data_IF_228792326812
#
_entry.id   IF_228792326812
#
_cell.length_a   1.000
_cell.length_b   1.000
_cell.length_c   1.000
_cell.angle_alpha   90.00
_cell.angle_beta   90.00
_cell.angle_gamma   90.00
#
_symmetry.space_group_name_H-M   'P 1'
#
loop_
_entity.id
_entity.type
_entity.pdbx_description
1 polymer ?
#
# COMPACT_ATOMS: atom_id res chain seq x y z
N UNK A 1 16.07 6.03 -11.45
CA UNK A 1 16.16 5.99 -10.10
C UNK A 1 15.02 7.23 -9.31
N UNK A 2 14.52 7.74 -10.12
CA UNK A 2 13.20 9.10 -9.97
C UNK A 2 11.67 8.10 -9.76
N UNK A 3 11.21 6.62 -10.31
CA UNK A 3 10.10 6.35 -9.96
C UNK A 3 9.96 5.66 -8.39
N UNK A 4 10.82 5.66 -8.25
CA UNK A 4 10.70 4.14 -6.90
C UNK A 4 10.61 5.69 -5.70
N UNK A 5 11.30 6.80 -6.11
CA UNK A 5 11.50 8.11 -5.15
C UNK A 5 9.71 8.61 -5.16
N UNK A 6 9.72 8.54 -6.31
CA UNK A 6 8.62 9.28 -6.95
C UNK A 6 7.05 8.51 -6.00
N UNK A 7 6.83 7.29 -5.77
CA UNK A 7 5.88 6.10 -5.38
C UNK A 7 6.10 6.43 -3.95
N UNK A 8 7.19 6.76 -2.98
CA UNK A 8 7.59 7.14 -1.65
C UNK A 8 7.52 8.62 -1.38
N UNK A 9 7.62 10.15 -2.04
CA UNK A 9 7.51 10.75 -2.10
C UNK A 9 5.70 11.09 -2.34
N UNK A 10 5.04 9.95 -3.27
CA UNK A 10 3.80 10.23 -3.24
C UNK A 10 3.08 10.02 -2.02
N UNK A 11 3.82 8.89 -1.80
CA UNK A 11 3.08 8.44 -0.56
C UNK A 11 3.36 8.93 0.48
N UNK A 12 4.69 9.27 0.82
CA UNK A 12 4.98 10.19 1.76
C UNK A 12 4.17 12.09 1.90
N UNK A 13 3.86 12.58 0.73
CA UNK A 13 3.66 13.72 0.66
C UNK A 13 1.87 13.22 1.25
N UNK A 14 1.41 12.07 0.68
CA UNK A 14 -0.24 12.05 0.75
C UNK A 14 -0.12 11.56 2.25
N UNK A 15 0.30 11.14 3.08
CA UNK A 15 0.98 10.86 4.67
C UNK A 15 1.31 11.95 5.26
N UNK A 16 2.02 13.06 4.89
CA UNK A 16 2.51 13.66 5.49
C UNK A 16 2.55 15.02 5.37
N UNK A 17 1.28 15.50 4.57
CA UNK A 17 0.93 16.62 3.82
C UNK A 17 0.49 17.55 5.18
N UNK A 18 0.30 17.20 6.48
CA UNK A 18 -0.17 17.88 7.74
C UNK A 18 0.92 17.95 8.59
N UNK A 19 2.47 17.49 8.59
CA UNK A 19 3.73 18.22 9.15
C UNK A 19 4.18 19.60 8.17
N UNK A 20 3.50 20.43 8.58
CA UNK A 20 4.07 21.81 8.42
C UNK A 20 5.73 21.85 9.27
N UNK A 21 6.54 21.08 8.66
CA UNK A 21 8.08 21.79 8.89
C UNK A 21 8.25 21.62 7.59
N UNK A 22 8.61 23.19 7.17
CA UNK A 22 9.65 23.30 5.87
C UNK A 22 11.14 22.10 5.69
N UNK A 23 11.02 21.64 5.54
CA UNK A 23 12.68 20.94 5.47
C UNK A 23 12.98 21.48 4.25
N UNK A 24 14.35 22.33 4.39
CA UNK A 24 15.24 22.58 2.95
C UNK A 24 15.44 21.49 2.00
N UNK A 25 15.42 21.52 0.94
CA UNK A 25 15.05 20.22 -0.18
C UNK A 25 16.15 19.86 -0.39
N UNK A 26 17.57 21.35 0.31
CA UNK A 26 18.84 21.09 -0.21
C UNK A 26 19.76 19.97 0.44
N UNK A 27 19.43 19.78 1.62
CA UNK A 27 20.64 19.61 2.89
C UNK A 27 20.27 18.33 3.82
N UNK A 28 18.81 17.09 2.97
CA UNK A 28 18.69 15.82 3.89
C UNK A 28 19.39 14.63 3.15
N UNK A 29 19.99 14.81 1.88
CA UNK A 29 20.53 13.93 0.42
C UNK A 29 21.83 13.41 1.15
N UNK A 30 22.97 13.62 1.76
CA UNK A 30 23.78 13.43 2.20
C UNK A 30 24.12 11.76 2.65
N UNK A 31 23.23 11.63 3.56
CA UNK A 31 23.09 10.27 4.07
C UNK A 31 22.86 9.09 3.49
N UNK A 32 23.87 8.34 3.03
CA UNK A 32 23.08 6.77 2.51
C UNK A 32 21.60 6.59 2.68
N UNK A 33 20.97 6.19 1.09
CA UNK A 33 19.73 5.71 1.03
C UNK A 33 19.55 4.47 2.01
N UNK A 34 20.00 4.45 3.81
CA UNK A 34 19.15 3.90 4.70
C UNK A 34 17.83 4.25 5.15
N UNK A 35 16.98 3.64 4.88
CA UNK A 35 15.86 3.32 5.53
C UNK A 35 15.75 4.36 6.81
N UNK A 36 15.06 4.95 7.65
CA UNK A 36 15.56 5.88 8.82
C UNK A 36 14.89 4.11 9.71
N UNK A 37 16.01 4.78 10.74
CA UNK A 37 16.70 3.38 11.73
C UNK A 37 15.19 3.27 12.59
N UNK A 38 14.83 1.93 12.16
CA UNK A 38 13.32 1.47 12.83
C UNK A 38 13.21 2.05 14.35
N UNK A 39 12.27 3.12 14.37
CA UNK A 39 11.99 3.33 15.79
C UNK A 39 11.65 2.38 16.25
N UNK A 40 11.84 1.50 17.39
CA UNK A 40 11.91 0.53 17.78
C UNK A 40 9.98 0.52 18.18
N UNK A 41 9.52 0.51 17.47
CA UNK A 41 7.82 0.40 17.57
C UNK A 41 7.56 -0.67 18.74
N UNK A 42 7.05 -1.37 19.32
CA UNK A 42 6.96 -2.56 20.14
C UNK A 42 5.91 -3.10 19.01
N UNK A 43 6.49 -3.71 18.36
CA UNK A 43 5.91 -4.74 17.08
C UNK A 43 5.25 -5.97 18.02
N UNK A 44 3.79 -5.63 17.83
CA UNK A 44 2.94 -6.91 18.45
C UNK A 44 3.71 -8.42 18.29
N UNK A 45 3.48 -9.54 18.91
CA UNK A 45 4.59 -10.87 19.20
C UNK A 45 3.94 -11.03 17.54
N UNK A 46 2.50 -11.11 16.70
CA UNK A 46 1.94 -11.91 15.72
C UNK A 46 2.11 -10.96 14.45
N UNK A 47 2.76 -9.18 14.81
CA UNK A 47 2.75 -8.84 13.19
C UNK A 47 4.08 -9.17 12.19
N UNK A 48 5.04 -9.01 13.16
CA UNK A 48 6.25 -9.51 12.41
C UNK A 48 6.64 -10.35 11.95
N UNK A 49 5.55 -11.91 12.17
CA UNK A 49 5.70 -13.36 11.29
C UNK A 49 4.69 -12.84 10.60
N UNK A 50 3.43 -12.26 10.61
CA UNK A 50 2.93 -11.82 9.47
C UNK A 50 3.75 -11.28 8.21
N UNK A 51 3.48 -9.98 8.43
CA UNK A 51 4.85 -9.55 7.68
C UNK A 51 6.03 -9.86 7.03
N UNK A 52 6.78 -10.86 7.54
CA UNK A 52 7.68 -11.81 6.90
C UNK A 52 7.32 -12.96 6.18
N UNK A 53 6.20 -13.20 6.38
CA UNK A 53 5.34 -14.07 5.44
C UNK A 53 5.27 -13.19 4.32
N UNK A 54 4.33 -12.43 4.49
CA UNK A 54 3.45 -11.32 2.94
C UNK A 54 5.09 -10.89 2.41
N UNK A 55 5.98 -10.54 2.95
CA UNK A 55 7.01 -10.09 2.26
C UNK A 55 7.95 -11.40 1.28
N UNK A 56 8.12 -12.93 1.97
CA UNK A 56 8.13 -13.97 1.33
C UNK A 56 7.81 -14.88 0.11
N UNK A 57 6.32 -14.16 0.42
CA UNK A 57 5.62 -14.36 -0.48
C UNK A 57 5.72 -13.76 -1.94
N UNK A 58 5.32 -12.28 -1.63
CA UNK A 58 5.69 -11.14 -2.70
C UNK A 58 7.00 -11.24 -3.60
N UNK A 59 8.12 -11.76 -2.67
CA UNK A 59 9.62 -11.48 -3.01
C UNK A 59 9.43 -13.21 -4.24
N UNK A 60 8.91 -14.16 -3.82
CA UNK A 60 8.23 -15.56 -4.59
C UNK A 60 7.25 -14.83 -5.67
N UNK A 61 6.84 -14.26 -5.65
CA UNK A 61 5.48 -13.70 -6.33
C UNK A 61 5.79 -12.97 -8.17
N UNK A 62 7.03 -12.13 -7.44
CA UNK A 62 7.66 -10.42 -8.19
C UNK A 62 8.32 -11.29 -8.98
N UNK A 63 8.61 -12.41 -9.94
CA UNK A 63 9.64 -12.84 -10.74
C UNK A 63 8.46 -12.95 -11.92
N UNK A 64 8.49 -11.63 -11.98
CA UNK A 64 7.64 -11.34 -13.49
C UNK A 64 8.49 -11.53 -14.96
N UNK A 65 7.80 -11.82 -15.83
CA UNK A 65 8.60 -11.94 -17.39
C UNK A 65 7.54 -10.95 -18.49
N UNK A 66 8.33 -10.49 -19.15
CA UNK A 66 7.64 -9.85 -19.99
C UNK A 66 6.74 -11.04 -21.30
N UNK A 67 5.45 -10.77 -21.28
CA UNK A 67 4.50 -11.61 -21.94
C UNK A 67 3.42 -11.50 -23.05
N UNK A 68 3.93 -11.57 -23.98
CA UNK A 68 2.62 -11.10 -24.96
C UNK A 68 1.55 -12.08 -25.09
N UNK A 69 0.48 -11.47 -25.27
CA UNK A 69 -1.36 -11.90 -25.24
C UNK A 69 -0.90 -12.63 -25.96
N UNK A 70 -1.44 -13.94 -25.66
CA UNK A 70 -2.24 -15.35 -26.40
C UNK A 70 -3.38 -15.15 -27.54
N UNK A 71 -4.19 -14.38 -27.03
CA UNK A 71 -5.64 -14.26 -27.65
C UNK A 71 -5.92 -12.75 -28.59
N UNK A 72 -5.07 -11.60 -27.98
CA UNK A 72 -5.22 -10.51 -29.15
C UNK A 72 -3.82 -10.50 -29.70
N UNK A 73 -3.21 -10.21 -30.91
CA UNK A 73 -2.27 -10.40 -31.71
C UNK A 73 -1.68 -8.77 -31.32
N UNK A 74 0.06 -8.60 -30.79
CA UNK A 74 0.35 -7.06 -30.30
C UNK A 74 -0.39 -6.74 -29.18
N UNK A 75 -0.96 -7.03 -28.69
CA UNK A 75 -0.90 -6.70 -27.40
C UNK A 75 -0.72 -7.45 -26.28
N UNK A 76 0.05 -6.59 -25.32
CA UNK A 76 0.44 -6.71 -23.82
C UNK A 76 -0.56 -6.33 -22.96
N UNK A 77 -0.97 -7.95 -22.16
CA UNK A 77 -2.31 -7.05 -20.93
C UNK A 77 -1.70 -7.62 -19.90
N UNK A 78 -1.99 -7.13 -18.65
CA UNK A 78 -1.86 -8.36 -17.32
C UNK A 78 -2.79 -8.91 -17.12
N UNK A 79 -1.87 -10.47 -17.14
CA UNK A 79 -3.09 -11.61 -17.44
C UNK A 79 -3.59 -11.81 -16.25
N UNK A 80 -3.11 -11.13 -15.20
CA UNK A 80 -3.74 -11.46 -14.33
C UNK A 80 -4.99 -10.55 -14.03
N UNK A 81 -5.79 -9.85 -14.59
CA UNK A 81 -6.76 -9.17 -14.74
C UNK A 81 -7.59 -9.78 -15.48
N UNK A 82 -7.16 -9.50 -16.82
CA UNK A 82 -7.97 -10.46 -18.41
C UNK A 82 -8.77 -12.22 -17.73
N UNK A 83 -7.79 -12.67 -17.21
CA UNK A 83 -7.60 -14.17 -16.65
C UNK A 83 -8.73 -14.87 -18.35
N UNK A 84 -7.78 -14.67 -19.53
CA UNK A 84 -8.25 -15.56 -20.39
C UNK A 84 -7.34 -16.87 -20.51
N UNK A 85 -6.46 -16.77 -19.91
CA UNK A 85 -5.51 -18.06 -20.01
C UNK A 85 -5.17 -18.36 -18.75
N UNK A 86 -5.55 -19.91 -18.36
CA UNK A 86 -5.63 -20.57 -17.35
C UNK A 86 -4.04 -21.02 -16.83
N UNK A 87 -3.54 -21.30 -17.90
CA UNK A 87 -1.88 -21.82 -17.68
C UNK A 87 -1.06 -20.90 -17.52
N UNK A 88 -1.50 -19.64 -17.41
CA UNK A 88 -0.88 -18.24 -16.68
C UNK A 88 -0.98 -17.84 -15.50
N UNK A 89 -1.66 -18.65 -15.34
CA UNK A 89 -2.42 -17.42 -13.63
C UNK A 89 -1.66 -18.66 -12.70
N UNK A 90 -1.24 -18.06 -11.61
CA UNK A 90 -0.66 -19.11 -10.63
C UNK A 90 -1.90 -19.21 -9.23
N UNK A 91 -1.80 -20.06 -8.79
CA UNK A 91 -2.47 -20.26 -7.57
C UNK A 91 -2.47 -19.32 -6.93
N UNK A 92 -3.54 -18.63 -6.25
CA UNK A 92 -3.55 -17.38 -5.50
C UNK A 92 -3.99 -17.95 -3.95
N UNK A 93 -2.76 -17.09 -3.26
CA UNK A 93 -2.25 -17.56 -2.08
C UNK A 93 -2.86 -16.49 -0.80
N UNK A 94 -3.61 -16.57 0.17
CA UNK A 94 -4.07 -15.82 1.57
C UNK A 94 -3.30 -15.76 2.31
N UNK A 95 -2.81 -14.71 2.99
CA UNK A 95 -1.94 -14.60 4.08
C UNK A 95 -2.86 -13.90 5.38
N UNK A 96 -3.50 -14.81 6.29
CA UNK A 96 -4.20 -13.68 7.42
C UNK A 96 -3.64 -13.69 8.63
N UNK A 97 -3.48 -12.61 9.20
CA UNK A 97 -3.45 -12.42 10.52
C UNK A 97 -4.38 -12.85 11.26
N UNK A 98 -5.27 -12.20 11.27
CA UNK A 98 -6.49 -12.42 11.88
C UNK A 98 -7.59 -12.53 10.89
N UNK A 99 -9.00 -12.61 10.93
CA UNK A 99 -10.11 -13.32 10.66
C UNK A 99 -10.58 -11.96 9.53
N UNK A 100 -10.33 -10.48 10.01
CA UNK A 100 -10.40 -9.18 9.90
C UNK A 100 -9.02 -9.10 9.01
N UNK A 101 -8.00 -9.45 9.08
CA UNK A 101 -6.68 -8.39 8.94
C UNK A 101 -5.84 -9.69 7.66
N UNK A 102 -6.11 -9.50 6.54
CA UNK A 102 -5.34 -10.66 4.95
C UNK A 102 -4.72 -10.01 4.18
N UNK A 103 -4.00 -10.57 3.53
CA UNK A 103 -3.82 -10.37 2.36
C UNK A 103 -3.91 -11.36 1.59
N UNK A 104 -4.53 -10.82 0.00
CA UNK A 104 -4.48 -11.69 -1.44
C UNK A 104 -3.51 -11.72 -2.37
N UNK A 105 -2.76 -12.44 -2.73
CA UNK A 105 -1.67 -12.79 -3.33
C UNK A 105 -2.04 -13.44 -5.03
N UNK A 106 -2.01 -12.45 -5.69
CA UNK A 106 -2.78 -13.83 -7.35
C UNK A 106 -1.51 -13.13 -7.96
N UNK A 107 -0.60 -14.49 -8.82
CA UNK A 107 0.20 -14.03 -9.35
C UNK A 107 0.07 -14.43 -10.86
N UNK A 108 0.51 -14.07 -11.92
CA UNK A 108 0.76 -14.65 -13.09
C UNK A 108 2.15 -14.38 -13.54
N UNK A 109 1.91 -14.59 -14.83
CA UNK A 109 3.84 -14.65 -15.46
C UNK A 109 3.75 -13.31 -16.07
N UNK A 110 3.38 -12.42 -16.54
CA UNK A 110 3.74 -10.55 -16.22
C UNK A 110 3.27 -10.12 -15.41
N UNK A 111 2.41 -9.90 -14.78
CA UNK A 111 1.80 -9.48 -13.56
C UNK A 111 1.37 -9.97 -11.96
N UNK A 112 1.28 -9.53 -11.12
CA UNK A 112 1.20 -9.42 -10.00
C UNK A 112 -0.03 -8.60 -9.39
N UNK A 113 -0.96 -9.52 -8.45
CA UNK A 113 -2.26 -8.55 -7.53
C UNK A 113 -1.92 -8.81 -6.71
N UNK A 114 -1.87 -7.87 -5.34
CA UNK A 114 -2.02 -7.45 -3.97
C UNK A 114 -2.89 -6.97 -3.57
N UNK A 115 -3.69 -7.44 -3.06
CA UNK A 115 -5.28 -6.86 -2.29
C UNK A 115 -5.15 -7.29 -0.34
N UNK A 116 -5.38 -5.79 -0.04
CA UNK A 116 -5.15 -5.78 1.33
C UNK A 116 -6.24 -5.58 1.94
N UNK A 117 -7.09 -6.23 3.36
CA UNK A 117 -7.57 -5.93 3.98
C UNK A 117 -7.19 -5.33 5.39
N UNK A 118 -7.24 -4.10 5.51
CA UNK A 118 -7.09 -3.17 7.07
C UNK A 118 -8.07 -3.62 8.16
N UNK A 119 -6.92 -3.86 8.95
CA UNK A 119 -8.01 -4.05 10.47
C UNK A 119 -8.59 -2.94 10.80
N UNK A 120 -9.71 -2.97 10.87
CA UNK A 120 -10.93 -2.06 11.79
C UNK A 120 -11.47 -2.25 12.87
N UNK A 121 -11.23 -1.35 13.81
CA UNK A 121 -11.71 -2.25 15.34
C UNK A 121 -13.06 -1.25 15.16
N UNK A 122 -13.41 -0.20 14.64
CA UNK A 122 -14.39 0.62 15.74
C UNK A 122 -15.38 0.96 13.95
N UNK A 123 -16.21 1.39 13.98
CA UNK A 123 -16.92 2.52 12.58
C UNK A 123 -16.30 3.69 12.68
N UNK A 124 -15.94 4.52 12.78
CA UNK A 124 -15.22 5.65 13.10
C UNK A 124 -13.68 5.05 12.04
N UNK A 125 -13.29 3.72 12.18
CA UNK A 125 -12.03 3.40 11.51
C UNK A 125 -12.41 2.78 9.87
N UNK A 126 -13.41 2.12 10.44
CA UNK A 126 -13.99 2.08 8.82
C UNK A 126 -14.12 2.85 8.10
N UNK A 127 -15.36 3.90 8.22
CA UNK A 127 -14.79 5.20 7.42
C UNK A 127 -13.58 6.31 7.65
N UNK A 128 -12.74 5.88 7.93
CA UNK A 128 -11.39 7.01 7.99
C UNK A 128 -11.03 5.43 6.82
N UNK A 129 -10.43 5.01 6.99
CA UNK A 129 -9.92 3.78 6.18
C UNK A 129 -10.64 3.51 4.64
N UNK A 130 -11.83 3.66 4.80
CA UNK A 130 -12.61 3.84 3.24
C UNK A 130 -12.30 4.86 2.89
N UNK A 131 -12.55 6.26 3.50
CA UNK A 131 -12.20 7.51 2.97
C UNK A 131 -10.11 7.88 2.14
N UNK A 132 -10.01 7.04 3.64
CA UNK A 132 -8.44 7.36 3.16
C UNK A 132 -7.74 6.45 2.14
N UNK A 133 -8.06 5.37 1.68
CA UNK A 133 -8.08 4.15 0.74
C UNK A 133 -8.68 4.71 -0.78
N UNK A 134 -9.85 5.25 -0.48
CA UNK A 134 -10.82 6.37 -1.78
C UNK A 134 -9.51 7.34 -2.33
N UNK A 135 -9.21 8.19 -1.32
CA UNK A 135 -8.21 9.39 -1.62
C UNK A 135 -6.96 8.57 -2.37
N UNK A 136 -6.10 7.67 -1.96
CA UNK A 136 -5.20 7.03 -2.55
C UNK A 136 -5.57 6.68 -3.76
N UNK A 137 -6.54 6.34 -3.99
CA UNK A 137 -7.31 5.37 -5.74
C UNK A 137 -7.21 6.55 -6.26
N UNK A 138 -7.56 7.80 -5.83
CA UNK A 138 -8.08 8.82 -6.90
C UNK A 138 -7.10 9.55 -7.19
N UNK A 139 -5.80 9.34 -6.78
CA UNK A 139 -4.13 9.58 -7.39
C UNK A 139 -3.70 8.55 -7.92
N UNK A 140 -4.24 6.93 -8.43
CA UNK A 140 -3.53 6.10 -8.81
C UNK A 140 -2.72 6.66 -10.06
N UNK A 141 -2.90 7.60 -10.69
CA UNK A 141 -1.66 8.13 -12.05
C UNK A 141 -0.98 8.42 -11.47
N UNK A 142 -0.87 9.15 -10.46
CA UNK A 142 0.89 9.32 -9.75
C UNK A 142 1.71 8.17 -9.04
N UNK A 143 0.45 7.53 -9.17
CA UNK A 143 0.64 6.30 -8.14
C UNK A 143 0.36 4.90 -8.93
N UNK A 144 1.44 4.82 -9.89
CA UNK A 144 1.29 4.31 -10.77
C UNK A 144 1.07 2.33 -10.47
N UNK A 145 1.39 1.99 -9.22
CA UNK A 145 1.29 0.27 -9.09
C UNK A 145 -0.35 -0.24 -8.57
N UNK A 146 -0.66 1.62 -7.69
CA UNK A 146 -2.09 1.23 -7.14
C UNK A 146 -3.04 0.77 -8.54
N UNK A 147 -4.20 0.33 -8.10
CA UNK A 147 -5.25 -0.32 -9.02
C UNK A 147 -6.42 1.16 -8.55
N UNK A 148 -7.28 1.39 -9.93
CA UNK A 148 -8.28 2.23 -9.78
C UNK A 148 -9.35 1.99 -8.49
N UNK A 149 -9.58 0.26 -8.61
CA UNK A 149 -10.89 -0.04 -7.66
C UNK A 149 -10.27 -0.95 -6.52
N UNK A 150 -10.58 -1.07 -5.48
CA UNK A 150 -10.29 -2.62 -5.01
C UNK A 150 -10.80 -3.61 -5.69
N UNK A 151 -10.28 -4.91 -5.18
CA UNK A 151 -11.17 -6.36 -5.33
C UNK A 151 -12.09 -6.34 -4.67
N UNK A 152 -13.19 -7.00 -4.34
CA UNK A 152 -14.15 -7.09 -3.90
C UNK A 152 -13.93 -7.80 -2.28
N UNK A 153 -13.92 -7.21 -1.90
CA UNK A 153 -14.14 -7.63 -0.21
C UNK A 153 -12.62 -7.53 0.35
N UNK A 154 -11.57 -5.89 -0.21
CA UNK A 154 -10.77 -5.98 0.36
C UNK A 154 -10.00 -4.27 0.22
N UNK A 155 -9.48 -3.87 1.05
CA UNK A 155 -9.68 -2.11 0.95
C UNK A 155 -8.89 -1.80 -0.06
N UNK A 156 -7.81 -2.07 -0.14
CA UNK A 156 -7.05 -1.29 -1.56
C UNK A 156 -6.46 -2.91 -2.45
N UNK A 157 -6.14 -2.37 -3.59
CA UNK A 157 -5.19 -3.24 -4.48
C UNK A 157 -4.53 -2.72 -5.49
N UNK A 158 -3.18 -3.37 -5.08
CA UNK A 158 -1.97 -3.03 -6.02
C UNK A 158 -1.80 -3.67 -7.34
N UNK A 159 -1.70 -3.03 -8.53
CA UNK A 159 -1.26 -4.10 -9.04
C UNK A 159 0.32 -4.06 -10.08
N UNK A 160 0.90 -4.82 -10.19
CA UNK A 160 2.55 -4.69 -10.37
C UNK A 160 2.51 -5.45 -11.72
N UNK A 161 3.10 -4.72 -12.60
CA UNK A 161 3.35 -5.72 -13.81
C UNK A 161 4.95 -5.28 -14.32
N UNK A 162 5.64 -6.39 -15.19
CA UNK A 162 6.72 -6.61 -15.75
C UNK A 162 7.32 -5.14 -16.36
N UNK A 163 6.89 -4.18 -16.55
CA UNK A 163 6.75 -2.92 -16.86
C UNK A 163 7.89 -1.88 -15.61
N UNK A 164 6.64 -2.87 -14.23
CA UNK A 164 7.07 -1.83 -13.00
C UNK A 164 8.57 -2.92 -12.47
N UNK A 165 8.49 -3.67 -12.87
CA UNK A 165 9.99 -4.55 -12.31
C UNK A 165 11.09 -4.00 -13.16
N UNK A 166 11.11 -3.81 -14.57
CA UNK A 166 11.91 -3.19 -15.34
C UNK A 166 12.55 -2.08 -15.02
N UNK A 167 11.54 -1.21 -14.32
CA UNK A 167 12.00 0.26 -14.05
C UNK A 167 12.14 0.48 -12.85
N UNK A 168 12.18 -0.40 -11.91
CA UNK A 168 12.53 -0.48 -10.75
C UNK A 168 12.70 -1.50 -9.76
N UNK A 169 13.55 -1.63 -8.79
CA UNK A 169 14.63 -3.23 -8.44
C UNK A 169 13.11 -3.58 -7.63
N UNK A 170 12.90 -4.87 -7.71
CA UNK A 170 11.52 -5.77 -7.01
C UNK A 170 11.83 -5.66 -5.76
N UNK A 171 12.86 -5.51 -5.27
CA UNK A 171 13.16 -5.78 -3.77
C UNK A 171 12.48 -3.99 -2.77
N UNK A 172 12.97 -2.94 -3.89
CA UNK A 172 12.26 -1.91 -3.42
C UNK A 172 10.86 -2.03 -3.44
N UNK A 173 10.28 -2.67 -3.98
CA UNK A 173 8.57 -2.74 -4.24
C UNK A 173 8.12 -3.59 -3.45
N UNK A 174 8.70 -4.92 -2.85
CA UNK A 174 8.27 -5.38 -1.81
C UNK A 174 8.42 -4.43 -0.52
N UNK A 175 9.35 -3.97 -0.30
CA UNK A 175 9.74 -3.06 1.23
C UNK A 175 8.75 -1.76 0.60
N UNK A 176 8.34 -1.70 -0.43
CA UNK A 176 7.16 -0.50 0.08
C UNK A 176 5.40 -0.85 0.11
N UNK A 177 5.62 -2.09 -0.50
CA UNK A 177 4.15 -2.49 -0.10
C UNK A 177 4.37 -3.20 1.53
N UNK A 178 5.68 -3.67 1.97
CA UNK A 178 5.33 -3.56 3.46
C UNK A 178 5.88 -2.48 4.42
N UNK A 179 6.14 -2.00 3.78
CA UNK A 179 6.41 -0.42 4.66
C UNK A 179 4.65 0.48 4.55
N UNK A 180 3.93 0.25 3.55
CA UNK A 180 2.71 0.85 2.57
C UNK A 180 1.88 -0.28 4.22
N UNK A 181 1.49 -1.44 4.50
CA UNK A 181 0.98 -1.92 5.47
C UNK A 181 1.51 -1.53 6.46
N UNK A 182 2.86 -1.12 6.95
CA UNK A 182 3.23 -0.45 8.58
C UNK A 182 2.52 0.79 8.72
N UNK A 183 2.47 1.44 7.52
CA UNK A 183 2.01 2.59 7.89
C UNK A 183 0.66 3.33 7.64
N UNK A 184 0.00 2.25 6.80
CA UNK A 184 -1.52 2.40 7.25
C UNK A 184 -2.26 2.35 8.41
N UNK A 185 -1.74 1.65 9.35
CA UNK A 185 -2.43 1.14 10.75
C UNK A 185 -2.25 2.71 11.69
N UNK A 186 -0.66 3.36 11.31
CA UNK A 186 -0.29 4.45 12.25
C UNK A 186 -1.34 5.25 11.19
N UNK A 187 -1.56 5.70 10.60
CA UNK A 187 -1.82 6.83 9.96
C UNK A 187 -3.27 7.10 10.44
N UNK A 188 -3.86 5.78 10.25
CA UNK A 188 -5.78 5.33 10.38
C UNK A 188 -5.82 5.95 11.75
N UNK A 189 -4.77 5.02 13.01
CA UNK A 189 -4.64 5.63 14.10
C UNK A 189 -4.48 7.46 14.53
N UNK A 190 -3.49 7.87 14.09
CA UNK A 190 -3.25 9.33 13.84
C UNK A 190 -4.19 10.28 13.77
N UNK A 191 -5.38 9.82 12.61
CA UNK A 191 -6.40 10.40 12.26
C UNK A 191 -7.61 10.33 12.96
N UNK A 192 -7.87 8.81 14.07
CA UNK A 192 -8.86 8.94 14.87
C UNK A 192 -8.68 9.64 15.85
N UNK A 193 -7.44 9.51 16.37
CA UNK A 193 -7.02 10.88 17.33
C UNK A 193 -7.16 12.18 17.20
N UNK A 194 -6.69 12.95 15.90
CA UNK A 194 -6.95 13.71 15.72
C UNK A 194 -8.61 14.71 15.33
N UNK A 195 -9.56 13.69 14.64
CA UNK A 195 -10.88 13.65 14.87
C UNK A 195 -11.05 14.08 16.61
N UNK A 196 -10.99 13.17 17.51
CA UNK A 196 -11.38 13.20 18.80
C UNK A 196 -11.02 14.09 19.34
N UNK A 197 -10.06 15.15 19.18
CA UNK A 197 -9.16 16.00 19.80
C UNK A 197 -9.62 17.02 19.30
N UNK A 198 -10.07 17.48 17.90
CA UNK A 198 -10.55 18.04 17.71
C UNK A 198 -12.73 18.71 17.86
N UNK A 199 -13.19 17.47 17.96
CA UNK A 199 -14.10 16.91 18.46
C UNK A 199 -14.62 17.52 19.76
N UNK A 200 -13.63 17.47 20.65
CA UNK A 200 -13.43 17.63 22.03
C UNK A 200 -13.25 19.44 22.35
N UNK A 201 -12.43 20.06 21.62
CA UNK A 201 -12.19 21.49 21.27
C UNK A 201 -13.43 22.23 20.74
N UNK A 202 -14.01 21.62 19.84
CA UNK A 202 -15.64 22.27 19.44
C UNK A 202 -16.81 21.91 20.49
N UNK A 203 -16.49 20.64 21.39
CA UNK A 203 -17.62 20.79 21.81
C UNK A 203 -17.18 21.95 23.70
N UNK A 204 -16.40 21.88 24.04
CA UNK A 204 -15.85 22.77 24.92
C UNK A 204 -15.91 24.24 24.58
N UNK A 205 -15.18 24.76 22.96
CA UNK A 205 -16.00 26.32 22.32
C UNK A 205 -17.74 26.45 22.73
N UNK A 206 -18.14 25.53 21.98
CA UNK A 206 -19.57 25.44 22.06
C UNK A 206 -20.08 25.82 23.74
N UNK A 207 -19.70 25.34 24.69
CA UNK A 207 -20.24 25.47 26.13
C UNK A 207 -19.63 26.44 26.66
N UNK A 208 -18.39 26.78 25.94
CA UNK A 208 -18.16 28.44 26.75
C UNK A 208 -19.27 29.50 26.29
N UNK A 209 -20.16 29.37 25.18
CA UNK A 209 -21.08 30.72 24.88
C UNK A 209 -22.47 30.22 25.44
N UNK A 210 -22.95 29.43 26.22
CA UNK A 210 -24.02 29.19 27.26
C UNK A 210 -23.58 29.71 28.41
#
# INVERSE_FOLDING_TARGET
MDNCRLLYLTFRVICHIRKKKRIKASEAWRADFRLPPQTSNKMTATLRPYLNAVRATLQAALCLENFSSQVVERHNKPEVEVRSSKELLLQPVVISRNEKEKVLIEGSINSVRVSIAVKQADEIEKILCHKFMRFMMMRAENFFILRRKAVEGYDISFLITNFHTEQMYKHKLVDFVIHFMEEIDKEISEMKLSVNARARIVAEEFLKNF
#
